data_IF_908061833364
#
_entry.id   IF_908061833364
#
_cell.length_a   1.000
_cell.length_b   1.000
_cell.length_c   1.000
_cell.angle_alpha   90.00
_cell.angle_beta   90.00
_cell.angle_gamma   90.00
#
_symmetry.space_group_name_H-M   'P 1'
#
loop_
_entity.id
_entity.type
_entity.pdbx_description
1 polymer ?
#
# COMPACT_ATOMS: atom_id res chain seq x y z
N UNK A 1 -5.00 7.32 15.54
CA UNK A 1 -3.78 8.11 13.87
C UNK A 1 -2.55 8.31 14.60
N UNK A 2 -1.55 7.52 14.38
CA UNK A 2 -0.21 7.56 15.20
C UNK A 2 0.55 8.41 14.15
N UNK A 3 0.53 8.80 12.79
CA UNK A 3 1.18 9.56 12.08
C UNK A 3 0.73 10.98 12.20
N UNK A 4 -0.87 11.58 12.83
CA UNK A 4 -0.65 12.47 13.06
C UNK A 4 -0.55 13.15 14.67
N UNK A 5 -0.26 11.99 15.33
CA UNK A 5 0.66 12.07 16.81
C UNK A 5 2.49 12.71 16.84
N UNK A 6 2.82 11.76 15.54
CA UNK A 6 4.00 12.40 14.90
C UNK A 6 4.07 13.55 14.39
N UNK A 7 3.30 14.26 14.06
CA UNK A 7 3.31 15.41 13.52
C UNK A 7 3.36 15.72 11.73
N UNK A 8 2.61 14.42 10.97
CA UNK A 8 2.40 14.43 10.14
C UNK A 8 0.62 15.34 9.49
N UNK A 9 1.14 15.92 8.43
CA UNK A 9 -0.37 16.28 7.74
C UNK A 9 -0.61 15.19 7.29
N UNK A 10 -2.14 14.85 7.94
CA UNK A 10 -3.05 13.30 7.33
C UNK A 10 -4.16 13.42 6.63
N UNK A 11 -4.37 12.80 5.34
CA UNK A 11 -5.69 12.40 5.16
C UNK A 11 -6.18 11.05 5.08
N UNK A 12 -7.59 10.70 5.73
CA UNK A 12 -8.27 10.02 5.65
C UNK A 12 -8.91 9.53 4.29
N UNK A 13 -9.12 8.57 3.66
CA UNK A 13 -10.14 8.26 2.48
C UNK A 13 -10.58 6.51 2.41
N UNK A 14 -11.87 6.61 2.98
CA UNK A 14 -12.22 5.17 2.78
C UNK A 14 -13.06 5.06 2.15
N UNK A 15 -13.59 3.42 1.67
CA UNK A 15 -14.47 3.07 0.32
C UNK A 15 -14.80 3.81 -0.58
N UNK A 16 -13.45 4.31 -1.53
CA UNK A 16 -13.11 5.30 -2.59
C UNK A 16 -14.21 4.20 -3.51
N UNK A 17 -14.53 4.42 -4.67
CA UNK A 17 -14.70 4.13 -5.93
C UNK A 17 -13.72 4.40 -6.86
N UNK A 18 -13.37 4.27 -7.82
CA UNK A 18 -11.97 4.55 -8.75
C UNK A 18 -11.78 5.57 -8.88
N UNK A 19 -12.61 6.43 -9.17
CA UNK A 19 -12.71 7.74 -9.45
C UNK A 19 -11.97 8.99 -8.25
N UNK A 20 -12.66 8.41 -7.39
CA UNK A 20 -12.58 9.06 -5.67
C UNK A 20 -10.96 9.03 -5.33
N UNK A 21 -10.44 7.38 -5.69
CA UNK A 21 -9.45 7.16 -5.42
C UNK A 21 -8.52 7.52 -5.95
N UNK A 22 -8.50 7.85 -7.21
CA UNK A 22 -7.67 8.82 -8.30
C UNK A 22 -7.33 10.10 -8.19
N UNK A 23 -8.56 10.73 -7.76
CA UNK A 23 -8.77 11.97 -7.09
C UNK A 23 -8.04 12.58 -6.01
N UNK A 24 -8.16 11.39 -4.92
CA UNK A 24 -7.58 11.48 -3.43
C UNK A 24 -5.69 11.49 -3.68
N UNK A 25 -5.65 10.92 -4.73
CA UNK A 25 -3.96 10.13 -5.17
C UNK A 25 -3.00 11.21 -5.74
N UNK A 26 -3.92 11.62 -6.53
CA UNK A 26 -3.50 13.47 -7.62
C UNK A 26 -3.40 14.47 -6.33
N UNK A 27 -4.39 14.71 -5.20
CA UNK A 27 -4.28 15.79 -4.05
C UNK A 27 -3.01 15.17 -3.21
N UNK A 28 -3.13 14.02 -2.85
CA UNK A 28 -1.77 13.83 -2.04
C UNK A 28 -0.53 13.90 -2.44
N UNK A 29 -0.34 13.49 -3.96
CA UNK A 29 0.83 13.76 -4.85
C UNK A 29 1.14 15.38 -4.47
N UNK A 30 0.05 16.31 -4.96
CA UNK A 30 0.24 17.45 -5.06
C UNK A 30 0.54 17.54 -3.20
N UNK A 31 -0.02 17.56 -2.49
CA UNK A 31 0.42 17.97 -1.21
C UNK A 31 1.64 17.83 -0.78
N UNK A 32 2.05 16.52 -1.32
CA UNK A 32 3.33 15.90 -0.72
C UNK A 32 4.65 16.47 -1.19
N UNK A 33 4.19 17.42 -2.60
CA UNK A 33 5.64 18.29 -3.21
C UNK A 33 6.21 19.06 -1.76
N UNK A 34 7.84 18.70 -2.04
CA UNK A 34 8.71 19.31 -1.05
C UNK A 34 8.83 19.08 0.56
N UNK A 35 7.42 17.79 0.47
CA UNK A 35 7.59 17.74 1.74
C UNK A 35 9.55 16.46 2.14
N UNK A 36 9.69 16.77 3.23
CA UNK A 36 10.98 15.72 3.66
C UNK A 36 10.60 14.69 3.89
N UNK A 37 9.49 14.22 3.89
CA UNK A 37 9.07 12.78 4.12
C UNK A 37 7.21 12.87 3.70
N UNK A 38 7.24 12.00 2.58
CA UNK A 38 5.66 11.42 2.22
C UNK A 38 5.49 10.03 2.55
N UNK A 39 4.39 9.78 3.31
CA UNK A 39 3.44 8.30 3.64
C UNK A 39 2.03 8.30 3.11
N UNK A 40 2.46 6.79 2.02
CA UNK A 40 1.55 6.39 1.35
C UNK A 40 1.15 5.34 2.21
N UNK A 41 0.12 4.97 2.90
CA UNK A 41 -0.49 4.12 3.56
C UNK A 41 -2.05 3.27 3.14
N UNK A 42 -1.95 2.50 2.38
CA UNK A 42 -2.97 1.84 1.60
C UNK A 42 -3.70 0.18 2.29
N UNK A 43 -4.77 0.10 3.20
CA UNK A 43 -4.98 -1.35 3.49
C UNK A 43 -6.36 -1.96 2.62
N UNK A 44 -6.57 -2.36 1.98
CA UNK A 44 -7.30 -3.60 1.34
C UNK A 44 -7.24 -4.66 0.16
N UNK A 45 -7.56 -4.44 -0.88
CA UNK A 45 -7.57 -5.43 -1.52
C UNK A 45 -6.47 -5.11 -3.07
N UNK A 46 -5.62 -5.97 -3.45
CA UNK A 46 -4.66 -5.78 -4.16
C UNK A 46 -4.26 -6.85 -5.39
N UNK A 47 -4.17 -6.87 -6.32
CA UNK A 47 -3.82 -7.48 -7.69
C UNK A 47 -2.64 -8.03 -8.28
N UNK A 48 -1.56 -8.24 -8.19
CA UNK A 48 -0.76 -8.42 -9.60
C UNK A 48 -1.05 -9.13 -11.03
N UNK A 49 -1.15 -7.94 -12.05
CA UNK A 49 -1.32 -8.02 -13.50
C UNK A 49 -0.30 -8.08 -14.20
N UNK A 50 0.62 -8.82 -14.94
CA UNK A 50 1.67 -9.02 -15.85
C UNK A 50 2.76 -8.27 -14.76
N UNK A 51 3.22 -9.01 -13.92
CA UNK A 51 4.24 -8.46 -12.73
C UNK A 51 3.81 -6.64 -12.31
N UNK A 52 3.10 -6.39 -12.09
CA UNK A 52 2.29 -4.74 -12.33
C UNK A 52 1.15 -5.13 -11.11
N UNK A 53 1.73 -4.61 -10.08
CA UNK A 53 0.83 -4.47 -8.37
C UNK A 53 -0.24 -3.20 -8.67
N UNK A 54 -1.64 -3.85 -8.54
CA UNK A 54 -3.09 -2.62 -8.77
C UNK A 54 -3.65 -3.35 -7.52
N UNK A 55 -3.66 -1.25 -6.79
CA UNK A 55 -4.43 -1.82 -6.14
C UNK A 55 -6.47 -0.98 -6.26
N UNK A 56 -7.03 -1.73 -5.72
CA UNK A 56 -8.66 -2.27 -5.55
C UNK A 56 -9.38 -1.23 -5.13
N UNK A 57 -10.05 -0.42 -5.79
CA UNK A 57 -11.53 0.40 -5.43
C UNK A 57 -12.59 -0.23 -5.56
N UNK A 58 -13.58 0.02 -4.82
CA UNK A 58 -14.88 -0.42 -4.25
C UNK A 58 -15.65 -0.89 -5.13
N UNK A 59 -15.99 -0.16 -6.28
CA UNK A 59 -16.03 -0.29 -7.65
C UNK A 59 -15.95 -1.24 -8.45
N UNK A 60 -15.08 -1.64 -8.16
CA UNK A 60 -13.99 -2.75 -9.06
C UNK A 60 -14.92 -4.13 -8.99
N UNK A 61 -15.19 -4.71 -10.07
CA UNK A 61 -16.25 -6.18 -10.26
C UNK A 61 -15.36 -7.26 -10.49
N UNK A 62 -14.42 -7.80 -9.56
CA UNK A 62 -12.69 -8.71 -9.44
C UNK A 62 -13.72 -9.55 -10.45
N UNK A 63 -15.09 -10.09 -9.95
CA UNK A 63 -15.39 -11.62 -10.31
C UNK A 63 -15.49 -11.84 -11.79
N UNK A 64 -16.09 -10.31 -12.66
CA UNK A 64 -15.81 -10.21 -14.23
C UNK A 64 -14.89 -9.42 -14.53
N UNK A 65 -13.75 -9.26 -13.91
CA UNK A 65 -12.59 -8.16 -14.70
C UNK A 65 -11.92 -9.11 -15.20
N UNK A 66 -11.28 -8.19 -16.03
CA UNK A 66 -9.97 -8.65 -17.18
C UNK A 66 -8.78 -8.41 -17.01
N UNK A 67 -7.42 -9.03 -17.10
CA UNK A 67 -6.33 -8.82 -16.83
C UNK A 67 -6.65 -6.84 -17.80
N UNK A 68 -7.03 -6.91 -18.81
CA UNK A 68 -7.17 -5.71 -19.97
C UNK A 68 -7.90 -4.58 -18.88
N UNK A 69 -9.05 -4.92 -18.39
CA UNK A 69 -9.67 -4.13 -17.47
C UNK A 69 -8.71 -3.14 -16.35
N UNK A 70 -7.87 -4.06 -15.54
CA UNK A 70 -7.24 -4.12 -14.48
C UNK A 70 -6.22 -2.78 -15.05
N UNK A 71 -5.54 -3.02 -16.26
CA UNK A 71 -4.61 -2.23 -17.02
C UNK A 71 -5.34 -1.08 -17.94
N UNK A 72 -6.48 -0.46 -18.32
CA UNK A 72 -7.37 0.83 -18.16
C UNK A 72 -7.68 1.29 -16.96
N UNK A 73 -8.10 0.46 -15.88
CA UNK A 73 -9.26 0.83 -14.57
C UNK A 73 -7.86 1.00 -13.62
N UNK A 74 -7.29 0.14 -13.38
CA UNK A 74 -6.81 -0.33 -11.98
C UNK A 74 -5.80 0.83 -11.84
N UNK A 75 -5.62 0.85 -10.51
CA UNK A 75 -4.74 1.84 -9.52
C UNK A 75 -3.24 1.36 -9.91
N UNK A 76 -2.25 1.67 -10.34
CA UNK A 76 -1.26 1.01 -10.71
C UNK A 76 -0.31 1.47 -9.11
N UNK A 77 0.50 0.17 -9.04
CA UNK A 77 1.45 0.91 -7.47
C UNK A 77 2.83 1.61 -8.31
N UNK A 78 2.93 1.42 -9.76
CA UNK A 78 3.91 2.26 -10.51
C UNK A 78 3.38 3.80 -10.89
N UNK A 79 2.05 3.99 -11.34
CA UNK A 79 1.47 5.41 -10.88
C UNK A 79 2.23 5.80 -9.74
N UNK A 80 1.52 5.52 -8.18
CA UNK A 80 1.45 6.29 -7.04
C UNK A 80 3.33 6.26 -6.68
N UNK A 81 3.72 5.68 -7.15
CA UNK A 81 5.27 5.88 -7.05
C UNK A 81 5.87 6.83 -8.08
N UNK A 82 4.98 7.14 -9.13
CA UNK A 82 5.59 8.39 -9.86
C UNK A 82 4.84 9.74 -9.34
N UNK A 83 3.84 9.53 -8.61
CA UNK A 83 3.18 10.38 -8.23
C UNK A 83 4.28 11.34 -7.04
N UNK A 84 4.74 10.10 -6.02
CA UNK A 84 5.80 10.32 -5.39
C UNK A 84 7.48 10.35 -5.65
N UNK A 85 7.71 10.24 -6.59
CA UNK A 85 9.19 10.58 -6.96
C UNK A 85 9.59 12.22 -7.61
N UNK A 86 8.32 13.19 -7.37
CA UNK A 86 8.87 14.48 -8.15
C UNK A 86 9.12 15.39 -6.44
N UNK A 87 10.22 16.07 -6.78
CA UNK A 87 10.72 16.82 -5.60
C UNK A 87 10.73 16.49 -3.57
N UNK A 88 10.82 15.20 -3.74
CA UNK A 88 10.64 14.89 -2.64
C UNK A 88 11.79 14.07 -1.40
N UNK A 89 12.38 14.62 -0.53
CA UNK A 89 12.70 14.06 0.87
C UNK A 89 12.76 12.35 0.49
N UNK A 90 12.03 11.52 1.51
CA UNK A 90 12.04 10.27 1.50
C UNK A 90 10.34 9.85 1.07
N UNK A 91 10.16 8.68 0.42
CA UNK A 91 8.66 8.69 -0.06
C UNK A 91 8.79 7.33 0.62
N UNK A 92 7.94 7.09 1.48
CA UNK A 92 7.30 5.48 2.09
C UNK A 92 5.93 5.00 1.51
N UNK A 93 5.60 3.95 0.93
CA UNK A 93 4.43 3.21 0.59
C UNK A 93 4.35 2.28 1.27
N UNK A 94 2.99 1.62 2.22
CA UNK A 94 2.81 0.95 2.85
C UNK A 94 2.24 -0.03 2.14
N UNK A 95 2.02 -0.98 2.07
CA UNK A 95 0.52 -1.62 1.80
C UNK A 95 0.21 -3.01 2.11
N UNK A 96 -0.66 -3.03 3.09
CA UNK A 96 -1.15 -4.14 3.84
C UNK A 96 -2.63 -4.60 3.01
N UNK A 97 -2.43 -5.48 1.62
CA UNK A 97 -3.32 -5.70 0.96
C UNK A 97 -3.73 -7.09 0.99
N UNK A 98 -4.53 -7.59 0.99
CA UNK A 98 -4.66 -8.87 1.18
C UNK A 98 -5.16 -9.32 -0.34
N UNK A 99 -4.49 -10.85 -0.63
CA UNK A 99 -3.98 -11.27 -2.05
C UNK A 99 -4.87 -12.21 -2.38
N UNK A 100 -6.18 -12.03 -2.50
CA UNK A 100 -7.46 -12.66 -2.98
C UNK A 100 -7.70 -12.44 -4.66
N UNK A 101 -7.03 -12.99 -5.47
CA UNK A 101 -7.35 -12.20 -7.13
C UNK A 101 -8.38 -13.83 -7.41
N UNK A 102 -9.42 -13.23 -7.57
CA UNK A 102 -10.74 -13.33 -8.34
C UNK A 102 -10.87 -12.96 -10.06
N UNK A 103 -9.40 -12.88 -10.34
CA UNK A 103 -9.73 -12.18 -11.64
C UNK A 103 -10.00 -13.99 -12.60
N UNK A 104 -10.70 -13.49 -13.57
CA UNK A 104 -11.20 -14.89 -14.13
C UNK A 104 -10.15 -15.29 -15.57
N UNK A 105 -9.42 -16.66 -15.25
CA UNK A 105 -8.25 -16.78 -16.26
C UNK A 105 -6.89 -16.15 -15.41
N UNK A 106 -6.46 -15.38 -14.32
CA UNK A 106 -5.37 -15.16 -13.75
C UNK A 106 -5.24 -16.40 -12.71
N UNK A 107 -3.82 -16.44 -13.03
CA UNK A 107 -3.42 -17.87 -11.65
C UNK A 107 -3.45 -16.64 -10.85
N UNK A 108 -4.02 -17.33 -9.36
CA UNK A 108 -3.76 -17.16 -7.83
C UNK A 108 -2.44 -16.43 -7.96
N UNK A 109 -2.02 -15.55 -7.81
CA UNK A 109 -0.57 -15.05 -7.62
C UNK A 109 -0.90 -13.87 -6.60
N UNK A 110 -0.08 -13.86 -5.42
CA UNK A 110 -0.38 -12.66 -4.40
C UNK A 110 0.73 -11.46 -5.33
N UNK A 111 0.48 -10.37 -4.81
CA UNK A 111 1.25 -9.15 -5.16
C UNK A 111 2.30 -9.42 -5.65
N UNK A 112 2.82 -9.18 -7.13
CA UNK A 112 4.58 -9.30 -7.79
C UNK A 112 5.58 -8.46 -6.68
N UNK A 113 6.37 -8.94 -6.85
CA UNK A 113 8.26 -8.99 -5.78
C UNK A 113 7.91 -6.89 -6.32
N UNK A 114 8.30 -6.28 -5.13
CA UNK A 114 8.56 -4.76 -5.22
C UNK A 114 9.25 -4.51 -6.63
N UNK A 115 9.28 -3.48 -7.68
CA UNK A 115 9.66 -2.77 -8.81
C UNK A 115 11.29 -2.45 -7.75
N UNK A 116 12.48 -2.80 -8.94
CA UNK A 116 13.51 -2.01 -8.46
C UNK A 116 13.43 -0.96 -7.73
N UNK A 117 14.69 -1.09 -6.42
CA UNK A 117 14.84 -0.08 -5.55
C UNK A 117 15.04 1.49 -6.10
N UNK A 118 14.44 2.05 -5.86
CA UNK A 118 14.22 3.97 -5.92
C UNK A 118 14.96 3.94 -5.33
N UNK A 119 15.99 4.87 -5.26
CA UNK A 119 16.72 6.28 -4.15
C UNK A 119 15.75 6.80 -3.73
N UNK A 120 15.28 7.09 -2.54
CA UNK A 120 14.49 7.99 -2.07
C UNK A 120 13.23 7.59 -1.63
N UNK A 121 12.71 6.30 -2.25
CA UNK A 121 12.00 5.54 -2.22
C UNK A 121 11.63 4.15 -1.39
N UNK A 122 10.68 3.57 -0.14
CA UNK A 122 10.70 2.75 0.50
C UNK A 122 9.14 1.91 0.16
N UNK A 123 9.18 0.73 -0.66
CA UNK A 123 7.71 0.31 -0.56
C UNK A 123 7.88 -0.75 0.65
N UNK A 124 6.46 -1.26 0.99
CA UNK A 124 6.90 -2.15 2.43
C UNK A 124 5.56 -3.02 1.74
N UNK A 125 5.30 -4.11 2.11
CA UNK A 125 4.08 -5.00 1.62
C UNK A 125 3.86 -5.82 3.04
N UNK A 126 2.66 -6.04 3.73
CA UNK A 126 1.88 -6.63 4.49
C UNK A 126 2.06 -8.27 4.78
N UNK A 127 3.06 -8.80 3.12
CA UNK A 127 3.30 -10.36 3.16
C UNK A 127 4.57 -10.21 1.73
N UNK A 128 4.52 -11.48 2.20
CA UNK A 128 6.04 -11.78 1.14
C UNK A 128 5.21 -12.26 -0.59
N UNK A 129 6.30 -12.36 -1.66
CA UNK A 129 5.41 -12.00 -2.94
C UNK A 129 4.68 -13.35 -3.04
N UNK A 130 3.31 -13.60 -3.12
CA UNK A 130 2.83 -14.66 -3.39
C UNK A 130 2.27 -15.65 -2.49
N UNK A 131 2.40 -14.40 -1.30
CA UNK A 131 1.90 -15.24 0.08
C UNK A 131 0.19 -14.23 0.20
N UNK A 132 -0.84 -14.72 1.06
CA UNK A 132 -1.97 -14.07 1.57
C UNK A 132 -1.80 -13.58 2.66
N UNK A 133 -1.99 -12.17 2.65
CA UNK A 133 -2.41 -11.35 4.04
C UNK A 133 -3.24 -12.10 5.04
N UNK A 134 -3.38 -12.53 6.26
CA UNK A 134 -4.32 -12.83 7.44
C UNK A 134 -4.81 -11.63 7.91
N UNK A 135 -6.47 -11.77 7.04
CA UNK A 135 -7.20 -10.73 8.11
C UNK A 135 -7.09 -11.03 9.66
N UNK A 136 -6.55 -10.00 10.17
CA UNK A 136 -7.25 -9.79 11.86
C UNK A 136 -8.11 -9.99 12.02
N UNK A 137 -8.42 -10.53 13.20
CA UNK A 137 -9.47 -10.53 14.45
C UNK A 137 -10.39 -9.48 14.52
N UNK A 138 -9.80 -8.22 14.77
CA UNK A 138 -9.73 -6.92 15.07
C UNK A 138 -10.74 -5.72 14.07
N UNK A 139 -10.14 -4.78 14.29
CA UNK A 139 -10.54 -3.38 13.58
C UNK A 139 -9.32 -3.40 12.39
N UNK A 140 -8.06 -3.77 12.68
CA UNK A 140 -6.65 -3.80 11.70
C UNK A 140 -6.43 -5.37 11.72
N UNK A 141 -6.08 -5.34 9.86
CA UNK A 141 -5.23 -6.69 10.00
C UNK A 141 -4.12 -6.74 11.00
N UNK A 142 -3.12 -8.14 11.33
CA UNK A 142 -2.41 -8.33 12.48
C UNK A 142 -1.21 -7.61 11.66
N UNK A 143 -0.38 -7.11 10.24
CA UNK A 143 -0.08 -6.59 9.81
C UNK A 143 0.15 -5.19 10.56
N UNK A 144 -1.28 -4.59 9.95
CA UNK A 144 -1.49 -3.40 10.48
C UNK A 144 -1.37 -2.76 11.96
N UNK A 145 -2.03 -3.64 12.87
CA UNK A 145 -1.84 -3.56 14.39
C UNK A 145 -0.43 -3.36 14.92
N UNK A 146 0.13 -4.78 14.54
CA UNK A 146 1.77 -4.33 14.75
C UNK A 146 2.61 -3.39 14.09
N UNK A 147 2.61 -2.69 12.91
CA UNK A 147 3.10 -1.85 12.27
C UNK A 147 2.54 -0.49 12.74
N UNK A 148 1.79 -0.33 13.48
CA UNK A 148 0.96 0.85 14.59
C UNK A 148 1.93 1.31 15.99
N UNK A 149 1.61 0.63 16.20
CA UNK A 149 2.91 -0.64 17.47
C UNK A 149 4.11 0.20 17.58
N UNK A 150 4.63 -0.43 16.65
CA UNK A 150 6.16 -0.40 16.11
C UNK A 150 6.73 1.80 15.63
N UNK A 151 5.36 1.73 15.17
CA UNK A 151 5.68 3.58 14.30
C UNK A 151 5.53 4.17 15.62
N UNK A 152 4.53 3.92 16.90
CA UNK A 152 4.40 4.81 17.70
C UNK A 152 5.91 5.23 18.62
N UNK A 153 7.09 4.11 18.60
CA UNK A 153 7.88 4.19 18.84
C UNK A 153 9.30 5.31 18.50
N UNK A 154 9.49 6.08 19.81
CA UNK A 154 10.43 7.53 18.42
C UNK A 154 12.01 7.01 18.41
N UNK A 155 12.08 5.63 19.56
CA UNK A 155 13.28 5.32 19.23
C UNK A 155 13.78 4.45 18.59
N UNK A 156 13.06 4.24 17.05
CA UNK A 156 13.18 3.40 16.11
C UNK A 156 13.40 4.06 15.06
N UNK A 157 14.21 3.86 14.27
CA UNK A 157 14.09 4.39 13.03
C UNK A 157 13.20 3.25 12.02
N UNK A 158 12.69 4.20 11.13
CA UNK A 158 11.92 3.29 10.03
C UNK A 158 12.41 1.89 9.14
N UNK A 159 14.06 1.66 9.19
CA UNK A 159 14.57 0.65 9.05
C UNK A 159 13.76 -0.50 10.39
N UNK A 160 14.15 -0.11 11.17
CA UNK A 160 14.07 -1.19 12.87
C UNK A 160 12.67 -1.14 13.11
N UNK A 161 11.77 -0.39 12.18
CA UNK A 161 10.16 -0.34 12.49
C UNK A 161 9.84 -1.60 11.80
N UNK A 162 10.13 -1.48 9.99
CA UNK A 162 10.14 -2.51 9.30
C UNK A 162 10.37 -3.73 9.96
N UNK A 163 11.57 -3.87 10.40
CA UNK A 163 12.36 -5.41 10.34
C UNK A 163 11.73 -5.65 12.18
N UNK A 164 11.19 -5.05 12.77
CA UNK A 164 10.31 -5.15 14.31
C UNK A 164 9.24 -6.15 13.95
N UNK A 165 8.27 -4.86 12.71
CA UNK A 165 7.23 -5.35 12.30
C UNK A 165 7.31 -7.10 11.47
N UNK A 166 8.38 -6.87 10.85
CA UNK A 166 8.36 -8.12 9.64
C UNK A 166 8.11 -9.34 11.06
N UNK A 167 9.26 -8.89 12.01
CA UNK A 167 9.72 -10.36 12.88
C UNK A 167 8.30 -10.91 13.89
N UNK A 168 7.39 -9.51 13.97
CA UNK A 168 6.43 -9.92 15.10
C UNK A 168 4.87 -10.91 14.42
N UNK A 169 5.19 -10.02 13.23
CA UNK A 169 3.78 -10.55 12.22
C UNK A 169 4.23 -12.21 12.27
N UNK A 170 5.40 -12.60 11.47
CA UNK A 170 5.30 -13.69 11.58
C UNK A 170 5.75 -14.86 13.11
N UNK A 171 5.76 -14.48 14.08
CA UNK A 171 5.82 -14.53 15.46
C UNK A 171 4.09 -15.19 15.68
N UNK A 172 3.26 -14.49 15.04
CA UNK A 172 1.62 -14.67 15.18
C UNK A 172 1.74 -15.56 14.49
#
# INVERSE_FOLDING_TARGET
>A
NTLRKLGFHTSLATDRNTAQLKADLDAFGQAARGADIAVFFYAGHGIAVENINYLLAVDQKLATATSLDMKRQGISLRWIESLLRQDMGVSVIVVDACRNPLLRGVPQQGMAAAPRAVRGMLTFYSTAPGALARDGTGANSDFSAVFNRHLARPDLSLKQIVEATQRDVSAE
#
